data_IF_519415697930
#
_entry.id   IF_519415697930
#
_cell.length_a   1.000
_cell.length_b   1.000
_cell.length_c   1.000
_cell.angle_alpha   90.00
_cell.angle_beta   90.00
_cell.angle_gamma   90.00
#
_symmetry.space_group_name_H-M   'P 1'
#
loop_
_entity.id
_entity.type
_entity.pdbx_description
1 polymer ?
#
# COMPACT_ATOMS: atom_id res chain seq x y z
N UNK A 1 15.43 -21.08 -10.05
CA UNK A 1 14.81 -20.37 -9.12
C UNK A 1 14.74 -19.16 -8.73
N UNK A 2 14.12 -17.79 -9.53
CA UNK A 2 14.05 -16.45 -9.33
C UNK A 2 12.80 -16.17 -8.53
N UNK A 3 13.30 -15.74 -6.91
CA UNK A 3 11.58 -15.14 -6.56
C UNK A 3 11.53 -13.92 -7.40
N UNK A 4 10.21 -13.64 -7.82
CA UNK A 4 9.94 -12.56 -8.47
C UNK A 4 9.62 -11.54 -7.56
N UNK A 5 10.33 -10.77 -6.93
CA UNK A 5 10.32 -9.83 -5.90
C UNK A 5 9.27 -8.91 -6.25
N UNK A 6 10.12 -8.20 -8.19
CA UNK A 6 8.50 -7.50 -7.99
C UNK A 6 7.20 -7.61 -8.31
N UNK A 7 6.58 -9.16 -8.80
CA UNK A 7 5.29 -9.55 -7.91
C UNK A 7 4.53 -9.65 -6.88
N UNK A 8 5.98 -10.01 -5.66
CA UNK A 8 5.54 -9.76 -4.50
C UNK A 8 5.49 -7.63 -4.23
N UNK A 9 6.34 -7.31 -4.82
CA UNK A 9 6.13 -6.20 -4.37
C UNK A 9 4.95 -5.03 -4.79
N UNK A 10 4.95 -5.84 -5.66
CA UNK A 10 3.48 -5.29 -6.65
C UNK A 10 1.90 -5.41 -5.96
N UNK A 11 2.28 -6.70 -5.62
CA UNK A 11 0.84 -7.55 -4.80
C UNK A 11 0.77 -6.63 -3.70
N UNK A 12 1.81 -6.55 -2.86
CA UNK A 12 2.32 -5.86 -1.66
C UNK A 12 1.61 -4.19 -1.62
N UNK A 13 2.45 -3.76 -2.27
CA UNK A 13 1.56 -2.57 -3.14
C UNK A 13 0.47 -2.19 -2.99
N UNK A 14 -0.51 -3.26 -3.78
CA UNK A 14 -1.95 -3.07 -4.35
C UNK A 14 -2.94 -3.27 -2.91
N UNK A 15 -2.08 -4.50 -2.09
CA UNK A 15 -2.58 -4.56 -0.78
C UNK A 15 -3.21 -3.01 -0.06
N UNK A 16 -2.21 -2.19 0.25
CA UNK A 16 -1.51 -0.86 1.47
C UNK A 16 -3.10 -0.32 0.45
N UNK A 17 -3.24 -0.33 -0.89
CA UNK A 17 -3.81 0.76 -1.78
C UNK A 17 -5.34 0.20 -0.83
N UNK A 18 -5.51 -0.95 -1.41
CA UNK A 18 -7.10 -1.24 -0.84
C UNK A 18 -7.39 -1.18 0.37
N UNK A 19 -6.30 -0.84 1.45
CA UNK A 19 -6.22 -1.26 2.35
C UNK A 19 -6.17 0.43 3.04
N UNK A 20 -6.54 1.57 1.71
CA UNK A 20 -6.42 2.88 2.14
C UNK A 20 -5.63 3.33 3.14
N UNK A 21 -4.50 2.82 3.27
CA UNK A 21 -2.96 3.02 3.65
C UNK A 21 -2.11 3.55 3.05
N UNK A 22 -2.18 3.26 1.60
CA UNK A 22 -1.60 4.60 0.49
C UNK A 22 -2.47 4.76 -0.05
N UNK A 23 -1.90 6.19 -0.92
CA UNK A 23 -2.64 6.43 -2.19
C UNK A 23 -1.24 6.58 -3.33
N UNK A 24 -1.86 6.13 -4.37
CA UNK A 24 -0.26 7.01 -5.35
C UNK A 24 -1.19 7.60 -6.51
N UNK A 25 -0.19 8.99 -6.54
CA UNK A 25 0.34 9.92 -7.24
C UNK A 25 0.79 9.99 -8.35
N UNK A 26 0.82 9.34 -9.09
CA UNK A 26 1.59 8.80 -10.41
C UNK A 26 2.58 8.29 -9.83
N UNK A 27 3.73 8.50 -10.01
CA UNK A 27 4.98 7.83 -9.27
C UNK A 27 5.22 7.82 -7.66
N UNK A 28 4.50 8.74 -7.12
CA UNK A 28 4.55 8.69 -5.68
C UNK A 28 3.53 8.43 -5.33
N UNK A 29 4.08 7.85 -4.15
CA UNK A 29 3.49 6.97 -3.02
C UNK A 29 3.08 7.60 -1.23
N UNK A 30 2.16 8.57 -1.45
CA UNK A 30 1.62 8.82 -0.16
C UNK A 30 0.79 8.31 1.01
N UNK A 31 1.87 8.43 2.61
CA UNK A 31 0.85 7.29 2.88
C UNK A 31 -0.10 8.12 3.22
N UNK A 32 -1.52 7.66 2.98
CA UNK A 32 -2.65 7.90 3.69
C UNK A 32 -2.66 7.21 5.22
N UNK A 33 -2.10 9.10 6.18
CA UNK A 33 -2.73 8.14 7.46
C UNK A 33 -4.03 7.91 7.73
N UNK A 34 -3.66 6.60 8.32
CA UNK A 34 -5.07 6.02 8.92
C UNK A 34 -5.41 7.13 9.98
N UNK A 35 -7.04 7.67 10.11
CA UNK A 35 -7.40 8.63 10.77
C UNK A 35 -8.23 6.88 11.86
N UNK A 36 -7.04 6.73 12.68
CA UNK A 36 -7.61 5.82 13.69
C UNK A 36 -8.46 6.33 14.40
N UNK A 37 -9.36 6.23 14.07
CA UNK A 37 -10.91 6.58 15.12
C UNK A 37 -10.58 5.21 16.19
N UNK A 38 -9.70 5.54 16.34
CA UNK A 38 -10.16 4.32 17.98
C UNK A 38 -10.59 5.37 18.74
N UNK A 39 -12.09 4.59 18.69
CA UNK A 39 -13.16 5.28 19.56
C UNK A 39 -14.22 4.36 18.90
N UNK A 40 -13.98 3.28 19.70
CA UNK A 40 -15.22 3.01 20.54
C UNK A 40 -14.77 1.86 22.06
#
# INVERSE_FOLDING_TARGET
MGFDVNKKFTRWLEKLEKDGLIAFEGEQITPLSQRNKVGD
#
